data_IF_702996945598
#
_entry.id   IF_702996945598
#
_cell.length_a   1.000
_cell.length_b   1.000
_cell.length_c   1.000
_cell.angle_alpha   90.00
_cell.angle_beta   90.00
_cell.angle_gamma   90.00
#
_symmetry.space_group_name_H-M   'P 1'
#
loop_
_entity.id
_entity.type
_entity.pdbx_description
1 polymer ?
#
# COMPACT_ATOMS: atom_id res chain seq x y z
N UNK A 1 12.99 -13.37 22.00
CA UNK A 1 14.01 -12.25 21.31
C UNK A 1 13.26 -11.54 20.28
N UNK A 2 12.65 -10.28 20.68
CA UNK A 2 12.33 -9.22 19.46
C UNK A 2 12.78 -7.93 19.80
N UNK A 3 13.63 -7.71 19.59
CA UNK A 3 14.68 -6.36 20.19
C UNK A 3 14.74 -5.25 19.01
N UNK A 4 13.29 -5.00 18.20
CA UNK A 4 13.02 -4.35 17.43
C UNK A 4 12.65 -3.05 17.99
N UNK A 5 12.70 -2.06 18.69
CA UNK A 5 11.97 -0.95 19.44
C UNK A 5 12.86 -0.11 19.65
N UNK A 6 12.41 0.74 17.78
CA UNK A 6 13.28 2.05 17.56
C UNK A 6 12.81 2.43 16.05
N UNK A 7 11.87 3.57 16.19
CA UNK A 7 11.38 4.59 15.21
C UNK A 7 12.81 5.39 14.24
N UNK A 8 13.57 4.99 15.29
CA UNK A 8 15.05 5.63 14.93
C UNK A 8 15.37 5.14 13.18
N UNK A 9 15.09 3.53 13.20
CA UNK A 9 16.12 2.73 12.11
C UNK A 9 14.70 2.65 10.57
N UNK A 10 13.88 3.59 10.80
CA UNK A 10 13.10 3.25 9.71
C UNK A 10 12.61 5.21 9.38
N UNK A 11 11.94 4.93 8.43
CA UNK A 11 11.60 6.17 7.79
C UNK A 11 10.28 5.90 6.83
N UNK A 12 9.19 6.53 7.39
CA UNK A 12 7.98 6.34 6.42
C UNK A 12 7.81 7.21 5.73
N UNK A 13 7.43 7.30 4.62
CA UNK A 13 7.72 7.86 3.27
C UNK A 13 6.14 7.82 2.69
N UNK A 14 5.18 8.68 3.12
CA UNK A 14 3.95 9.01 1.97
C UNK A 14 4.23 9.07 0.53
N UNK A 15 3.25 8.19 -0.51
CA UNK A 15 3.36 8.54 -1.80
C UNK A 15 3.08 9.90 -1.97
N UNK A 16 1.94 10.12 -1.26
CA UNK A 16 1.23 11.75 -1.52
C UNK A 16 2.24 12.17 -1.43
N UNK A 17 2.57 12.62 -0.50
CA UNK A 17 3.76 13.71 0.20
C UNK A 17 4.85 13.90 -0.77
N UNK A 18 5.42 12.55 -1.02
CA UNK A 18 6.47 12.63 -2.40
C UNK A 18 6.13 12.72 -3.54
N UNK A 19 5.16 13.05 -3.70
CA UNK A 19 4.75 13.46 -5.15
C UNK A 19 4.34 15.16 -4.92
N UNK A 20 3.67 15.61 -4.09
CA UNK A 20 3.65 17.04 -4.05
C UNK A 20 4.97 18.11 -3.91
N UNK A 21 5.57 17.55 -3.56
CA UNK A 21 7.13 17.64 -2.82
C UNK A 21 7.93 16.48 -2.84
N UNK A 22 8.69 16.33 -4.18
CA UNK A 22 9.53 15.79 -4.25
C UNK A 22 10.91 15.77 -4.11
N UNK A 23 11.59 17.34 -3.87
CA UNK A 23 12.91 17.52 -3.41
C UNK A 23 12.92 17.82 -1.83
N UNK A 24 12.12 18.12 -1.75
CA UNK A 24 11.68 18.58 -0.15
C UNK A 24 11.62 17.03 0.72
N UNK A 25 11.25 16.20 0.02
CA UNK A 25 10.59 14.53 0.44
C UNK A 25 11.90 13.86 0.60
N UNK A 26 12.80 13.87 -0.88
CA UNK A 26 14.27 13.55 -1.35
C UNK A 26 15.21 13.90 -0.20
N UNK A 27 15.01 15.70 0.71
CA UNK A 27 16.24 16.15 1.31
C UNK A 27 16.07 15.46 2.81
N UNK A 28 14.42 15.39 3.16
CA UNK A 28 14.56 14.24 4.51
C UNK A 28 14.90 13.08 4.10
N UNK A 29 14.81 12.69 3.34
CA UNK A 29 15.35 11.08 3.20
C UNK A 29 16.42 11.31 3.50
N UNK A 30 17.43 11.76 2.60
CA UNK A 30 18.93 11.93 2.41
C UNK A 30 19.46 12.25 3.87
N UNK A 31 18.94 13.27 4.53
CA UNK A 31 19.44 13.65 5.86
C UNK A 31 19.27 12.75 6.63
N UNK A 32 18.16 11.93 6.77
CA UNK A 32 17.53 10.53 7.46
C UNK A 32 18.71 9.40 7.38
N UNK A 33 19.33 9.02 6.38
CA UNK A 33 19.96 8.19 5.79
C UNK A 33 21.45 8.73 6.15
N UNK A 34 22.06 9.99 6.52
CA UNK A 34 23.31 10.35 6.49
C UNK A 34 24.09 10.22 5.51
N UNK A 35 23.54 10.30 4.38
CA UNK A 35 23.89 10.29 2.90
C UNK A 35 24.28 11.61 2.55
N UNK A 36 26.13 11.56 2.03
CA UNK A 36 26.56 13.12 1.64
C UNK A 36 25.89 13.10 0.33
N UNK A 37 25.18 13.72 -0.31
CA UNK A 37 25.25 13.65 -2.02
C UNK A 37 25.53 15.04 -2.23
N UNK A 38 26.22 15.05 -3.26
CA UNK A 38 26.34 15.57 -4.04
C UNK A 38 25.04 16.72 -4.64
N UNK A 39 24.65 16.89 -4.16
CA UNK A 39 23.48 17.88 -4.95
C UNK A 39 23.38 18.17 -6.19
N UNK A 40 24.49 18.42 -6.75
CA UNK A 40 24.13 18.64 -8.52
C UNK A 40 23.94 17.08 -9.06
N UNK A 41 24.17 15.74 -8.34
CA UNK A 41 23.93 14.47 -9.55
C UNK A 41 22.74 14.08 -8.67
N UNK A 42 21.93 14.59 -7.50
CA UNK A 42 20.66 13.70 -6.96
C UNK A 42 19.69 14.02 -8.39
N UNK A 43 19.17 15.07 -8.62
CA UNK A 43 18.53 15.76 -9.76
C UNK A 43 18.63 15.50 -11.59
N UNK A 44 19.56 14.29 -11.59
CA UNK A 44 19.89 14.35 -12.94
C UNK A 44 18.55 13.12 -13.94
N UNK A 45 17.41 13.86 -14.11
CA UNK A 45 16.74 13.00 -14.86
C UNK A 45 17.27 11.79 -15.96
N UNK A 46 16.32 10.56 -15.77
CA UNK A 46 17.02 9.71 -16.90
C UNK A 46 17.93 8.24 -16.39
N UNK A 47 19.10 8.20 -15.33
CA UNK A 47 19.59 7.29 -15.44
C UNK A 47 18.98 5.83 -15.48
N UNK A 48 17.78 6.01 -14.36
CA UNK A 48 18.02 4.81 -13.53
C UNK A 48 16.93 3.14 -14.54
N UNK A 49 16.06 4.39 -15.66
CA UNK A 49 15.21 3.20 -16.57
C UNK A 49 16.74 2.80 -18.04
N UNK A 50 17.80 3.24 -17.43
CA UNK A 50 19.13 2.50 -18.54
C UNK A 50 19.58 1.36 -18.02
N UNK A 51 19.47 1.52 -16.33
CA UNK A 51 20.19 0.29 -15.65
C UNK A 51 19.32 -0.72 -15.12
N UNK A 52 17.87 -0.49 -15.61
CA UNK A 52 16.72 -1.82 -15.14
C UNK A 52 17.13 -3.03 -16.30
N UNK A 53 16.74 -4.35 -15.87
CA UNK A 53 17.00 -5.11 -16.87
C UNK A 53 16.19 -5.09 -18.02
N UNK A 54 16.50 -5.33 -19.29
CA UNK A 54 15.41 -5.75 -20.66
C UNK A 54 14.16 -6.48 -19.69
N UNK A 55 14.33 -7.24 -19.69
CA UNK A 55 13.01 -8.50 -19.04
C UNK A 55 11.99 -7.31 -17.86
N UNK A 56 12.63 -6.79 -17.27
CA UNK A 56 11.49 -5.95 -16.48
C UNK A 56 11.08 -4.39 -16.81
N UNK A 57 11.85 -4.03 -18.42
CA UNK A 57 11.85 -2.95 -18.86
C UNK A 57 10.15 -2.20 -19.00
N UNK A 58 9.89 -3.70 -19.46
CA UNK A 58 8.15 -3.35 -19.89
C UNK A 58 7.13 -3.06 -18.82
N UNK A 59 6.96 -3.47 -17.39
CA UNK A 59 6.50 -3.06 -16.20
C UNK A 59 7.13 -1.45 -15.74
N UNK A 60 8.04 -1.42 -15.82
CA UNK A 60 8.80 0.31 -15.29
C UNK A 60 8.83 1.47 -16.67
N UNK A 61 7.87 1.32 -17.87
CA UNK A 61 7.70 2.21 -18.64
C UNK A 61 7.15 3.78 -18.22
N UNK A 62 6.55 3.72 -16.75
CA UNK A 62 6.42 4.87 -16.40
C UNK A 62 7.45 6.05 -15.61
N UNK A 63 8.69 5.25 -15.19
CA UNK A 63 9.75 5.91 -14.70
C UNK A 63 10.44 7.05 -15.39
N UNK A 64 10.54 7.33 -16.33
CA UNK A 64 10.51 8.18 -17.70
C UNK A 64 9.42 9.45 -17.11
N UNK A 65 8.28 9.25 -16.39
CA UNK A 65 7.51 10.25 -16.91
C UNK A 65 7.46 11.51 -15.63
N UNK A 66 7.19 12.58 -15.68
CA UNK A 66 6.87 12.85 -14.24
C UNK A 66 5.42 12.63 -13.50
N UNK A 67 5.85 12.96 -11.95
CA UNK A 67 5.20 12.17 -10.99
C UNK A 67 3.43 12.73 -11.94
N UNK A 68 1.93 11.89 -11.67
CA UNK A 68 1.08 12.40 -12.10
C UNK A 68 -0.07 12.58 -10.93
N UNK A 69 0.40 13.05 -10.03
CA UNK A 69 -0.90 14.00 -8.83
C UNK A 69 -2.17 13.45 -9.65
N UNK A 70 -2.91 13.89 -10.12
CA UNK A 70 -4.27 13.26 -10.43
C UNK A 70 -4.66 12.03 -10.36
N UNK A 71 -3.57 11.22 -10.18
CA UNK A 71 -3.84 9.70 -9.94
C UNK A 71 -4.25 9.78 -8.33
N UNK A 72 -3.82 10.80 -7.29
CA UNK A 72 -3.73 10.56 -6.16
C UNK A 72 -6.07 11.05 -5.64
N UNK A 73 -6.32 9.56 -5.09
CA UNK A 73 -7.51 9.66 -4.80
C UNK A 73 -8.45 9.25 -6.03
N UNK A 74 -8.10 8.85 -6.94
CA UNK A 74 -8.30 7.87 -8.32
C UNK A 74 -9.51 7.16 -7.96
N UNK A 75 -8.83 6.50 -7.08
CA UNK A 75 -9.56 5.33 -6.60
C UNK A 75 -11.19 5.61 -5.83
N UNK A 76 -10.80 6.53 -5.44
CA UNK A 76 -12.52 6.97 -4.79
C UNK A 76 -12.95 7.08 -5.76
N UNK A 77 -12.84 7.46 -6.74
CA UNK A 77 -14.47 7.72 -8.17
C UNK A 77 -14.58 6.07 -8.43
N UNK A 78 -13.69 5.13 -8.57
CA UNK A 78 -13.35 4.04 -9.50
C UNK A 78 -14.39 2.54 -8.40
N UNK A 79 -13.56 2.76 -7.07
CA UNK A 79 -13.99 2.06 -6.03
C UNK A 79 -15.70 2.35 -6.05
N UNK A 80 -16.87 1.39 -5.89
CA UNK A 80 -17.97 1.61 -5.28
C UNK A 80 -18.02 1.55 -3.54
N UNK A 81 -19.30 2.49 -3.51
CA UNK A 81 -18.85 2.11 -1.53
C UNK A 81 -18.94 0.95 -0.91
N UNK A 82 -19.13 0.24 -1.28
CA UNK A 82 -19.46 -0.85 -0.56
C UNK A 82 -17.51 -1.91 -0.66
N UNK A 83 -16.87 -1.65 -1.30
CA UNK A 83 -15.62 -2.19 -1.40
C UNK A 83 -15.20 -0.86 -0.63
N UNK A 84 -14.88 0.19 -0.96
CA UNK A 84 -14.57 1.42 0.11
C UNK A 84 -14.81 0.76 1.58
N UNK A 85 -16.13 0.63 1.59
CA UNK A 85 -16.39 0.33 2.83
C UNK A 85 -15.78 -0.86 3.86
N UNK A 86 -15.96 -2.26 2.83
CA UNK A 86 -15.29 -3.30 3.33
C UNK A 86 -14.14 -3.15 3.58
N UNK A 87 -12.87 -2.04 2.61
CA UNK A 87 -11.63 -1.97 3.19
C UNK A 87 -10.76 -1.57 4.10
N UNK A 88 -12.12 -0.58 4.76
CA UNK A 88 -11.93 0.34 5.17
C UNK A 88 -12.11 -0.13 6.89
N UNK A 89 -12.87 -0.89 6.97
CA UNK A 89 -13.17 -2.36 8.01
C UNK A 89 -11.86 -2.97 7.94
N UNK A 90 -11.69 -3.54 7.47
CA UNK A 90 -10.61 -4.86 7.45
C UNK A 90 -9.38 -3.94 7.99
N UNK A 91 -8.94 -2.80 7.27
CA UNK A 91 -7.75 -2.21 7.49
C UNK A 91 -7.76 -0.87 8.06
N UNK A 92 -8.56 -0.67 9.03
CA UNK A 92 -8.86 0.47 10.09
C UNK A 92 -7.90 0.75 10.46
N UNK A 93 -7.05 -0.04 11.35
CA UNK A 93 -6.06 0.46 12.72
C UNK A 93 -5.02 0.94 11.51
N UNK A 94 -4.61 0.10 10.65
CA UNK A 94 -3.47 0.09 9.43
C UNK A 94 -3.67 1.80 8.42
N UNK A 95 -4.91 2.10 8.26
CA UNK A 95 -5.18 3.51 7.89
C UNK A 95 -4.93 4.73 8.85
N UNK A 96 -5.39 4.34 9.97
CA UNK A 96 -5.35 5.54 11.19
C UNK A 96 -3.98 5.38 11.64
N UNK A 97 -3.12 4.03 11.66
CA UNK A 97 -1.86 4.51 12.32
C UNK A 97 -0.67 5.23 10.88
N UNK A 98 -1.70 5.12 9.43
CA UNK A 98 -0.68 6.08 8.78
C UNK A 98 -1.22 7.10 7.98
N UNK A 99 -1.77 7.90 9.49
CA UNK A 99 -2.88 9.13 9.19
C UNK A 99 -3.49 9.22 7.85
N UNK A 100 -3.77 8.16 7.26
CA UNK A 100 -5.15 8.52 5.96
C UNK A 100 -6.84 8.43 7.14
N UNK A 101 -7.13 9.62 5.98
CA UNK A 101 -9.14 9.73 6.86
C UNK A 101 -9.57 8.50 5.94
N UNK A 102 -10.62 8.05 7.18
CA UNK A 102 -11.50 7.01 6.89
C UNK A 102 -12.83 7.93 6.08
N UNK A 103 -13.15 7.31 4.67
CA UNK A 103 -14.38 8.37 4.20
C UNK A 103 -15.54 8.00 4.67
N UNK A 104 -15.38 6.59 5.22
CA UNK A 104 -16.80 5.97 6.33
C UNK A 104 -18.50 6.24 5.43
N UNK A 105 -18.64 5.08 3.79
CA UNK A 105 -19.11 5.48 2.91
C UNK A 105 -20.65 5.24 3.79
N UNK A 106 -21.89 5.63 3.55
CA UNK A 106 -23.25 4.78 3.94
C UNK A 106 -23.31 3.78 2.51
N UNK A 107 -23.31 2.76 3.24
CA UNK A 107 -24.14 1.49 2.36
C UNK A 107 -24.91 0.44 2.67
N UNK A 108 -25.68 0.46 2.02
CA UNK A 108 -27.05 -0.79 2.22
C UNK A 108 -26.29 -2.38 2.52
N UNK A 109 -26.41 -2.49 3.98
CA UNK A 109 -26.29 -4.05 4.45
C UNK A 109 -26.61 -5.20 4.01
N UNK A 110 -27.68 -4.80 3.12
CA UNK A 110 -28.73 -5.90 2.00
C UNK A 110 -27.39 -6.20 0.92
N UNK A 111 -26.42 -5.49 0.65
CA UNK A 111 -25.82 -5.29 -0.93
C UNK A 111 -24.25 -6.30 0.07
N UNK A 112 -24.08 -5.97 1.18
CA UNK A 112 -22.67 -6.03 1.96
C UNK A 112 -23.21 -7.82 2.31
N UNK A 113 -23.85 -8.05 2.81
CA UNK A 113 -24.74 -9.35 3.51
C UNK A 113 -23.87 -10.79 2.88
N UNK A 114 -24.45 -10.55 1.42
CA UNK A 114 -23.77 -12.04 0.91
C UNK A 114 -22.44 -11.85 0.75
N UNK A 115 -21.67 -11.01 0.39
CA UNK A 115 -19.87 -11.14 0.51
C UNK A 115 -19.75 -11.28 2.05
N UNK A 116 -20.24 -11.10 3.20
CA UNK A 116 -19.71 -11.57 4.76
C UNK A 116 -20.50 -13.14 4.90
N UNK A 117 -21.32 -13.05 3.95
CA UNK A 117 -21.84 -14.97 4.28
C UNK A 117 -21.11 -15.68 3.57
N UNK A 118 -20.63 -15.63 2.52
CA UNK A 118 -20.04 -16.30 1.36
C UNK A 118 -18.08 -16.02 2.33
N UNK A 119 -17.57 -15.18 2.66
CA UNK A 119 -16.36 -15.53 3.27
C UNK A 119 -16.43 -16.21 4.46
N UNK A 120 -17.10 -16.05 5.65
CA UNK A 120 -17.72 -16.80 6.87
C UNK A 120 -17.39 -17.96 6.10
N UNK A 121 -18.56 -18.58 5.49
CA UNK A 121 -18.87 -19.83 4.76
C UNK A 121 -17.61 -20.94 4.37
N UNK A 122 -16.90 -20.03 3.35
CA UNK A 122 -15.77 -20.60 3.54
C UNK A 122 -14.39 -20.64 4.49
N UNK A 123 -14.61 -20.07 5.09
CA UNK A 123 -13.89 -19.96 6.30
C UNK A 123 -13.92 -21.22 7.37
N UNK A 124 -15.45 -21.35 7.57
CA UNK A 124 -16.21 -22.30 8.11
C UNK A 124 -16.11 -24.12 7.39
N UNK A 125 -15.76 -24.00 6.77
CA UNK A 125 -15.55 -25.01 5.29
C UNK A 125 -13.95 -25.49 5.62
N UNK A 126 -13.36 -24.46 5.37
CA UNK A 126 -11.98 -24.49 5.26
C UNK A 126 -11.37 -25.30 6.83
N UNK A 127 -12.05 -24.69 8.00
CA UNK A 127 -11.74 -25.09 8.91
C UNK A 127 -12.58 -26.65 9.17
N UNK A 128 -13.61 -27.01 8.64
CA UNK A 128 -14.31 -28.31 8.86
C UNK A 128 -13.43 -29.39 8.30
N UNK A 129 -12.62 -29.13 7.10
CA UNK A 129 -12.01 -29.62 5.94
C UNK A 129 -10.89 -29.65 7.00
N UNK A 130 -9.95 -29.01 7.40
CA UNK A 130 -8.63 -29.31 8.01
C UNK A 130 -9.08 -30.63 9.10
N UNK A 131 -10.00 -30.34 9.78
CA UNK A 131 -11.09 -31.42 10.91
C UNK A 131 -10.79 -32.86 10.48
N UNK A 132 -11.57 -32.94 9.51
CA UNK A 132 -12.01 -34.12 8.60
C UNK A 132 -10.52 -34.59 8.16
N UNK A 133 -9.83 -33.52 7.99
CA UNK A 133 -8.61 -34.61 6.75
C UNK A 133 -7.20 -34.76 8.12
N UNK A 134 -7.57 -33.64 9.59
CA UNK A 134 -6.77 -34.76 10.68
C UNK A 134 -6.94 -35.79 11.43
N UNK A 135 -8.93 -36.17 11.29
CA UNK A 135 -9.32 -37.03 12.17
C UNK A 135 -8.94 -38.42 10.74
N UNK A 136 -8.57 -38.42 9.63
CA UNK A 136 -8.90 -39.32 8.59
C UNK A 136 -7.46 -40.04 8.89
N UNK A 137 -6.23 -39.25 9.31
CA UNK A 137 -4.97 -39.24 9.04
C UNK A 137 -4.12 -40.20 10.24
N UNK A 138 -4.81 -40.07 11.84
CA UNK A 138 -4.51 -41.10 12.99
C UNK A 138 -5.57 -42.57 12.76
#
# INVERSE_FOLDING_TARGET
SNKYNNDKDFFLLKYEEFIHSTEGTMLKLINKIKMTIDQKNVLKEGSYFEVIPPTQKPMHLDIKKNPDISKINKWKKILPAQDIYIFEKVSKSTLEKSDYELLSPKVQFTRILPLLTYYTFKGWVSILLYHLLRISSN
#
